data_IF_197819501575
#
_entry.id   IF_197819501575
#
_cell.length_a   1.000
_cell.length_b   1.000
_cell.length_c   1.000
_cell.angle_alpha   90.00
_cell.angle_beta   90.00
_cell.angle_gamma   90.00
#
_symmetry.space_group_name_H-M   'P 1'
#
loop_
_entity.id
_entity.type
_entity.pdbx_description
1 polymer ?
#
# COMPACT_ATOMS: atom_id res chain seq x y z
N UNK A 1 19.47 3.58 10.91
CA UNK A 1 19.84 2.14 10.95
C UNK A 1 21.51 1.90 11.32
N UNK A 2 20.85 0.71 12.09
CA UNK A 2 22.27 -0.12 12.90
C UNK A 2 22.60 -1.05 12.49
N UNK A 3 21.59 -1.93 11.76
CA UNK A 3 22.20 -2.95 11.08
C UNK A 3 22.68 -3.15 10.16
N UNK A 4 24.08 -3.60 10.11
CA UNK A 4 24.79 -3.22 8.52
C UNK A 4 24.39 -4.27 7.19
N UNK A 5 23.66 -5.53 7.99
CA UNK A 5 23.17 -6.58 6.82
C UNK A 5 21.72 -6.24 6.36
N UNK A 6 21.34 -4.81 6.79
CA UNK A 6 20.00 -4.28 6.40
C UNK A 6 19.92 -3.98 4.81
N UNK A 7 19.13 -3.90 4.10
CA UNK A 7 19.58 -3.19 2.32
C UNK A 7 20.15 -1.60 2.29
N UNK A 8 18.99 -1.40 3.00
CA UNK A 8 19.53 0.15 3.23
C UNK A 8 21.23 0.44 3.69
N UNK A 9 21.91 -0.67 4.69
CA UNK A 9 23.17 -0.38 4.50
C UNK A 9 23.99 -1.09 3.75
N UNK A 10 23.78 -2.30 3.34
CA UNK A 10 24.49 -2.84 2.36
C UNK A 10 24.83 -2.52 0.44
N UNK A 11 23.10 -1.51 0.41
CA UNK A 11 23.22 -1.09 -0.96
C UNK A 11 23.36 -0.14 -0.89
N UNK A 12 22.57 0.68 -0.10
CA UNK A 12 22.89 2.25 -0.33
C UNK A 12 23.57 3.40 0.42
N UNK A 13 24.50 2.52 1.32
CA UNK A 13 25.63 2.67 2.56
C UNK A 13 25.19 3.83 2.96
N UNK A 14 23.46 4.06 3.95
CA UNK A 14 23.32 4.57 4.69
C UNK A 14 23.09 4.03 6.24
N UNK A 15 24.58 3.55 6.44
CA UNK A 15 24.37 3.60 8.01
C UNK A 15 24.92 4.45 8.87
N UNK A 16 24.24 4.48 9.87
CA UNK A 16 23.96 5.49 10.63
C UNK A 16 22.99 6.81 10.91
N UNK A 17 22.52 6.40 9.53
CA UNK A 17 21.42 7.33 8.62
C UNK A 17 19.72 7.44 9.30
N UNK A 18 19.48 8.35 9.88
CA UNK A 18 18.16 8.45 9.84
C UNK A 18 17.02 8.33 8.68
N UNK A 19 16.31 7.09 8.50
CA UNK A 19 15.66 7.31 7.34
C UNK A 19 13.94 7.14 7.96
N UNK A 20 12.84 7.75 7.19
CA UNK A 20 11.49 7.05 7.43
C UNK A 20 11.29 5.73 7.26
N UNK A 21 10.24 5.55 8.04
CA UNK A 21 9.93 3.78 8.09
C UNK A 21 8.49 4.03 6.80
N UNK A 22 9.12 4.09 5.84
CA UNK A 22 7.36 3.98 5.09
C UNK A 22 7.09 3.12 4.68
N UNK A 23 7.17 2.30 5.09
CA UNK A 23 6.44 1.07 5.17
C UNK A 23 5.74 1.16 5.77
N UNK A 24 6.08 1.49 7.38
CA UNK A 24 4.77 1.82 8.03
C UNK A 24 3.61 2.77 7.91
N UNK A 25 4.36 3.69 7.64
CA UNK A 25 3.13 4.89 6.61
C UNK A 25 2.47 4.25 6.14
N UNK A 26 2.78 3.41 4.76
CA UNK A 26 1.52 2.67 3.88
C UNK A 26 0.69 1.61 4.79
N UNK A 27 1.24 0.95 5.96
CA UNK A 27 0.77 0.08 6.54
C UNK A 27 -0.71 0.73 7.44
N UNK A 28 0.08 2.31 7.97
CA UNK A 28 -1.23 2.80 8.75
C UNK A 28 -2.04 3.59 7.88
N UNK A 29 -1.32 4.45 6.37
CA UNK A 29 -2.57 4.81 5.62
C UNK A 29 -3.76 3.80 5.10
N UNK A 30 -2.79 2.48 4.81
CA UNK A 30 -3.93 1.51 4.23
C UNK A 30 -5.00 0.82 5.54
N UNK A 31 -4.56 0.89 6.50
CA UNK A 31 -5.64 0.30 7.69
C UNK A 31 -6.75 1.66 7.70
N UNK A 32 -5.97 2.81 8.17
CA UNK A 32 -7.61 4.06 7.86
C UNK A 32 -8.01 4.06 7.11
N UNK A 33 -7.42 4.02 5.53
CA UNK A 33 -7.93 3.84 4.41
C UNK A 33 -9.14 2.52 4.92
N UNK A 34 -8.78 1.61 4.76
CA UNK A 34 -9.58 0.42 4.43
C UNK A 34 -10.47 0.44 5.67
N UNK A 35 -10.47 0.75 7.20
CA UNK A 35 -11.30 0.95 8.61
C UNK A 35 -12.66 2.33 7.57
N UNK A 36 -12.07 3.02 7.20
CA UNK A 36 -13.25 4.39 6.56
C UNK A 36 -14.29 3.30 5.29
N UNK A 37 -13.33 2.81 4.62
CA UNK A 37 -14.16 1.95 3.36
C UNK A 37 -15.19 0.56 4.22
N UNK A 38 -14.51 0.43 4.91
CA UNK A 38 -15.73 -1.08 5.79
C UNK A 38 -16.66 -0.29 5.87
N UNK A 39 -16.70 1.51 7.00
CA UNK A 39 -17.35 1.64 7.25
C UNK A 39 -18.81 2.33 6.24
N UNK A 40 -18.32 2.76 5.02
CA UNK A 40 -18.89 3.20 4.07
C UNK A 40 -19.68 2.20 3.64
N UNK A 41 -19.37 1.11 3.42
CA UNK A 41 -19.91 -0.20 2.70
C UNK A 41 -20.80 -1.06 3.57
N UNK A 42 -20.26 -0.73 5.39
CA UNK A 42 -21.80 -1.29 5.89
C UNK A 42 -22.43 -0.10 6.22
N UNK A 43 -22.49 0.87 5.58
CA UNK A 43 -23.65 1.82 5.83
C UNK A 43 -24.37 2.03 4.30
N UNK A 44 -24.13 0.92 3.83
CA UNK A 44 -24.86 1.06 2.07
C UNK A 44 -24.05 2.15 1.63
N UNK A 45 -23.33 2.40 1.54
CA UNK A 45 -22.47 3.76 0.62
C UNK A 45 -23.12 3.00 -1.26
N UNK A 46 -23.21 3.64 -1.79
CA UNK A 46 -22.97 3.25 -3.65
C UNK A 46 -21.54 2.50 -3.71
N UNK A 47 -21.83 1.61 -4.18
CA UNK A 47 -20.46 0.70 -4.67
C UNK A 47 -19.51 1.58 -5.38
N UNK A 48 -19.36 2.55 -6.26
CA UNK A 48 -19.07 3.43 -6.86
C UNK A 48 -18.22 4.31 -5.58
N UNK A 49 -18.68 4.73 -4.98
CA UNK A 49 -17.93 5.62 -3.73
C UNK A 49 -17.05 4.91 -2.74
N UNK A 50 -17.13 3.99 -2.67
CA UNK A 50 -16.72 2.79 -1.99
C UNK A 50 -14.83 2.35 -2.86
N UNK A 51 -15.35 1.93 -4.22
CA UNK A 51 -14.37 1.78 -5.34
C UNK A 51 -13.60 2.71 -5.17
N UNK A 52 -14.42 4.04 -5.69
CA UNK A 52 -13.36 5.43 -6.19
C UNK A 52 -12.43 5.56 -5.07
N UNK A 53 -13.54 5.88 -3.81
CA UNK A 53 -12.55 6.23 -2.77
C UNK A 53 -11.53 5.21 -2.33
N UNK A 54 -11.44 4.16 -2.56
CA UNK A 54 -10.07 3.23 -2.68
C UNK A 54 -9.39 3.95 -3.37
N UNK A 55 -9.47 3.60 -4.53
CA UNK A 55 -8.36 4.57 -5.83
C UNK A 55 -8.36 6.08 -5.05
N UNK A 56 -8.95 6.88 -4.84
CA UNK A 56 -8.66 8.03 -4.66
C UNK A 56 -7.50 7.93 -2.99
N UNK A 57 -8.31 7.44 -2.34
CA UNK A 57 -7.17 7.28 -0.95
C UNK A 57 -6.06 6.57 -0.96
N UNK A 58 -5.96 5.35 -1.65
CA UNK A 58 -4.35 4.88 -2.09
C UNK A 58 -3.47 5.66 -2.98
N UNK A 59 -4.23 6.25 -3.95
CA UNK A 59 -3.39 7.13 -4.98
C UNK A 59 -3.29 8.24 -3.67
N UNK A 60 -3.55 8.98 -3.10
CA UNK A 60 -3.27 9.84 -1.98
C UNK A 60 -2.01 8.96 -1.01
N UNK A 61 -2.47 7.98 -0.08
CA UNK A 61 -0.94 7.24 0.49
C UNK A 61 0.15 6.94 -0.47
N UNK A 62 -0.26 6.87 -1.87
CA UNK A 62 1.04 6.13 -2.07
C UNK A 62 1.54 7.31 -2.62
N UNK A 63 1.58 8.71 -2.75
CA UNK A 63 1.58 9.73 -3.32
C UNK A 63 2.68 10.67 -2.62
N UNK A 64 2.28 10.50 -0.98
CA UNK A 64 2.62 10.70 -0.06
C UNK A 64 3.89 9.69 0.44
N UNK A 65 3.62 8.59 0.11
CA UNK A 65 4.73 7.57 0.50
C UNK A 65 5.78 7.85 -0.31
N UNK A 66 5.47 7.96 -1.83
CA UNK A 66 6.70 8.32 -2.59
C UNK A 66 7.44 9.73 -2.19
N UNK A 67 7.29 10.66 -1.90
CA UNK A 67 7.79 11.49 -1.58
C UNK A 67 8.63 12.19 -0.14
N UNK A 68 8.52 10.52 0.53
CA UNK A 68 9.54 10.58 1.21
C UNK A 68 10.60 9.22 1.33
N UNK A 69 10.13 8.45 0.11
CA UNK A 69 10.68 7.00 -0.08
C UNK A 69 12.28 7.76 -0.94
N UNK A 70 13.39 8.32 -0.31
CA UNK A 70 14.64 8.95 -0.71
C UNK A 70 15.27 7.86 -2.04
N UNK A 71 14.64 7.24 -2.82
CA UNK A 71 15.02 6.14 -4.12
C UNK A 71 15.54 6.82 -5.01
N UNK A 72 17.12 7.31 -5.08
CA UNK A 72 17.91 7.53 -6.37
C UNK A 72 17.33 7.50 -7.13
N UNK A 73 17.02 5.98 -7.98
CA UNK A 73 17.01 5.48 -9.40
C UNK A 73 15.46 5.96 -9.88
N UNK A 74 14.47 6.08 -8.92
CA UNK A 74 13.69 6.45 -10.00
C UNK A 74 13.67 7.55 -10.40
N UNK A 75 12.92 7.27 -12.03
CA UNK A 75 12.85 8.23 -13.12
C UNK A 75 11.88 9.81 -12.67
N UNK A 76 12.83 10.55 -12.42
CA UNK A 76 11.75 11.81 -12.51
C UNK A 76 10.95 12.41 -13.90
N UNK A 77 9.84 12.68 -13.84
CA UNK A 77 9.34 13.51 -15.01
C UNK A 77 8.05 14.31 -14.82
N UNK A 78 8.52 15.70 -15.34
CA UNK A 78 7.82 16.88 -15.50
C UNK A 78 7.79 16.79 -13.54
N UNK A 79 8.85 17.17 -13.08
CA UNK A 79 8.79 17.41 -11.32
C UNK A 79 8.82 16.27 -10.56
N UNK A 80 8.01 15.34 -10.88
CA UNK A 80 7.28 14.01 -10.18
C UNK A 80 8.48 12.71 -10.53
N UNK A 81 8.65 11.80 -9.53
CA UNK A 81 8.52 10.69 -9.75
C UNK A 81 7.54 9.72 -10.49
N UNK A 82 7.97 8.67 -11.18
CA UNK A 82 6.66 7.97 -11.96
C UNK A 82 6.16 7.15 -11.77
N UNK A 83 6.65 6.83 -9.84
CA UNK A 83 5.16 6.31 -9.23
C UNK A 83 4.09 7.43 -8.73
N UNK A 84 4.51 8.43 -8.71
CA UNK A 84 3.61 9.70 -8.67
C UNK A 84 2.62 10.08 -9.00
N UNK A 85 2.79 9.49 -10.72
CA UNK A 85 2.36 10.02 -11.79
C UNK A 85 1.28 8.82 -11.92
N UNK A 86 1.91 7.77 -11.32
CA UNK A 86 0.41 6.44 -11.03
C UNK A 86 -0.35 6.71 -10.09
N UNK A 87 0.36 7.36 -9.57
CA UNK A 87 -0.83 7.78 -8.36
C UNK A 87 -1.80 9.00 -8.40
N UNK A 88 -1.43 10.12 -9.34
CA UNK A 88 -2.00 10.98 -9.56
C UNK A 88 -3.58 10.47 -10.75
N UNK A 89 -2.76 9.34 -11.29
CA UNK A 89 -3.59 8.67 -12.29
C UNK A 89 -4.92 8.00 -11.70
N UNK A 90 -4.27 7.37 -10.52
CA UNK A 90 -5.55 6.31 -9.46
C UNK A 90 -6.70 7.18 -8.90
N UNK A 91 -6.16 8.63 -8.38
CA UNK A 91 -6.68 9.65 -7.84
C UNK A 91 -7.49 10.19 -8.99
N UNK A 92 -7.32 10.26 -10.10
CA UNK A 92 -8.11 10.76 -11.21
C UNK A 92 -9.31 10.05 -11.34
N UNK A 93 -9.21 8.92 -11.73
CA UNK A 93 -9.89 7.24 -12.00
C UNK A 93 -10.59 7.21 -10.99
N UNK A 94 -10.29 7.56 -9.62
CA UNK A 94 -10.85 7.28 -8.76
C UNK A 94 -12.24 8.56 -7.82
N UNK A 95 -12.15 9.42 -8.76
CA UNK A 95 -12.82 10.90 -8.56
C UNK A 95 -13.39 10.58 -9.79
N UNK A 96 -13.57 10.02 -11.12
CA UNK A 96 -14.64 9.69 -11.84
C UNK A 96 -15.61 8.39 -11.37
N UNK A 97 -14.96 7.86 -11.07
CA UNK A 97 -15.36 6.57 -10.59
C UNK A 97 -16.57 7.11 -9.82
N UNK A 98 -15.87 7.68 -8.93
CA UNK A 98 -16.95 8.10 -7.96
C UNK A 98 -18.21 9.14 -8.15
N UNK A 99 -18.33 9.74 -9.44
CA UNK A 99 -19.39 10.32 -10.93
C UNK A 99 -20.19 9.32 -10.91
N UNK A 100 -20.17 8.06 -11.03
CA UNK A 100 -20.77 7.55 -11.93
C UNK A 100 -22.01 7.17 -10.93
N UNK A 101 -23.45 7.18 -11.38
CA UNK A 101 -24.39 6.48 -10.02
C UNK A 101 -24.01 4.88 -10.31
N UNK A 102 -24.29 4.39 -9.03
CA UNK A 102 -24.36 2.85 -8.88
C UNK A 102 -25.57 2.32 -7.61
N UNK A 103 -25.68 1.53 -7.31
CA UNK A 103 -26.30 0.53 -6.53
C UNK A 103 -25.65 0.61 -4.93
N UNK A 104 -26.74 0.82 -3.80
CA UNK A 104 -25.66 0.62 -2.46
C UNK A 104 -25.31 -0.49 -2.62
N UNK A 105 -24.09 -0.79 -1.55
CA UNK A 105 -22.89 -1.74 -1.38
C UNK A 105 -23.65 -3.01 -1.01
N UNK A 106 -24.06 -4.06 -1.65
CA UNK A 106 -24.69 -5.18 -0.86
C UNK A 106 -24.05 -5.51 0.48
N UNK A 107 -25.12 -5.64 1.19
CA UNK A 107 -24.71 -6.45 2.77
C UNK A 107 -23.73 -7.42 2.51
N UNK A 108 -22.68 -7.24 3.84
CA UNK A 108 -21.74 -8.29 4.00
C UNK A 108 -22.41 -9.54 4.08
N UNK A 109 -21.92 -10.98 3.10
CA UNK A 109 -22.40 -12.17 3.16
C UNK A 109 -21.39 -13.24 4.46
N UNK A 110 -22.17 -13.02 5.80
CA UNK A 110 -21.05 -13.47 6.73
C UNK A 110 -20.53 -15.12 6.74
N UNK A 111 -21.66 -15.80 5.95
CA UNK A 111 -21.30 -17.13 5.53
C UNK A 111 -19.64 -16.82 4.93
N UNK A 112 -19.76 -16.16 3.53
CA UNK A 112 -18.27 -16.34 2.84
C UNK A 112 -17.30 -15.30 3.77
N UNK A 113 -17.41 -14.99 5.09
CA UNK A 113 -16.10 -14.79 5.79
C UNK A 113 -15.19 -15.61 6.21
N UNK A 114 -15.56 -16.66 6.34
CA UNK A 114 -14.33 -17.58 6.99
C UNK A 114 -13.34 -17.97 5.06
N UNK A 115 -13.53 -17.96 4.55
CA UNK A 115 -13.23 -18.40 2.67
C UNK A 115 -12.50 -16.89 2.41
N UNK A 116 -13.23 -15.49 2.72
CA UNK A 116 -12.64 -14.34 2.28
C UNK A 116 -11.29 -14.28 3.48
N UNK A 117 -11.21 -14.51 4.73
CA UNK A 117 -10.19 -14.79 5.55
C UNK A 117 -9.22 -15.45 5.06
N UNK A 118 -9.47 -16.76 5.05
CA UNK A 118 -8.72 -17.94 4.36
C UNK A 118 -7.61 -17.14 3.01
N UNK A 119 -8.48 -16.40 1.94
CA UNK A 119 -8.19 -16.27 1.26
C UNK A 119 -7.13 -15.12 1.37
N UNK A 120 -7.51 -13.85 2.00
CA UNK A 120 -6.48 -12.92 3.09
C UNK A 120 -5.47 -13.24 3.52
N UNK A 121 -5.30 -14.28 4.77
CA UNK A 121 -4.03 -14.81 4.73
C UNK A 121 -3.08 -15.54 3.76
N UNK A 122 -4.05 -16.11 3.14
CA UNK A 122 -2.78 -16.63 1.82
C UNK A 122 -2.25 -15.71 1.19
N UNK A 123 -2.89 -14.85 0.53
CA UNK A 123 -2.69 -13.52 -0.28
C UNK A 123 -1.34 -13.11 0.83
N UNK A 124 -1.73 -12.40 2.06
CA UNK A 124 -1.01 -11.64 2.61
C UNK A 124 0.68 -12.61 3.10
N UNK A 125 0.40 -13.77 3.02
CA UNK A 125 1.99 -14.65 3.29
C UNK A 125 2.44 -14.89 2.09
N UNK A 126 1.96 -14.97 0.84
CA UNK A 126 2.64 -14.74 0.02
C UNK A 126 3.07 -13.65 -0.60
N UNK A 127 2.34 -12.14 -0.58
CA UNK A 127 2.82 -11.23 -0.83
C UNK A 127 4.63 -11.02 -0.10
N UNK A 128 3.64 -11.26 1.38
CA UNK A 128 4.88 -11.49 2.63
C UNK A 128 6.15 -11.80 2.35
N UNK A 129 5.84 -13.13 1.69
CA UNK A 129 7.25 -13.69 0.80
C UNK A 129 7.82 -13.65 -0.15
N UNK A 130 6.94 -12.89 -1.00
CA UNK A 130 7.95 -12.47 -2.57
C UNK A 130 8.30 -11.14 -2.22
N UNK A 131 8.04 -9.93 -1.26
CA UNK A 131 8.45 -8.87 -0.98
C UNK A 131 9.74 -8.75 0.08
N UNK A 132 9.97 -9.69 0.06
CA UNK A 132 11.66 -10.31 1.43
C UNK A 132 11.09 -9.39 2.53
N UNK A 133 10.97 -9.81 3.74
CA UNK A 133 10.74 -8.86 4.88
C UNK A 133 12.18 -8.75 5.81
N UNK A 134 13.16 -7.95 5.16
CA UNK A 134 14.21 -7.69 6.73
C UNK A 134 13.83 -7.47 7.91
N UNK A 135 14.13 -8.23 8.67
CA UNK A 135 13.81 -8.08 10.48
C UNK A 135 15.03 -7.62 10.67
N UNK A 136 14.73 -6.96 12.04
CA UNK A 136 16.35 -5.73 12.83
C UNK A 136 17.34 -6.35 13.11
N UNK A 137 17.44 -8.12 13.62
CA UNK A 137 18.29 -8.80 13.73
C UNK A 137 18.63 -9.98 12.70
N UNK A 138 18.12 -10.13 11.99
CA UNK A 138 18.45 -11.06 10.80
C UNK A 138 19.30 -10.75 10.36
N UNK A 139 19.99 -12.15 9.64
CA UNK A 139 21.49 -11.60 8.98
C UNK A 139 21.02 -11.65 7.77
N UNK A 140 20.03 -12.41 7.33
CA UNK A 140 19.42 -13.17 6.17
C UNK A 140 17.80 -12.27 5.48
N UNK A 141 17.67 -12.25 4.36
CA UNK A 141 15.86 -11.66 4.31
C UNK A 141 15.45 -12.72 4.61
N UNK A 142 14.52 -12.57 4.72
CA UNK A 142 12.97 -13.68 4.73
C UNK A 142 12.76 -14.65 3.70
N UNK A 143 12.69 -14.27 2.71
CA UNK A 143 12.70 -14.52 1.29
C UNK A 143 13.77 -13.82 0.14
N UNK A 144 14.61 -14.78 -0.09
CA UNK A 144 15.57 -14.60 -1.62
C UNK A 144 14.73 -14.32 -2.84
N UNK A 145 13.16 -14.56 -3.33
CA UNK A 145 12.04 -14.57 -3.99
C UNK A 145 12.84 -13.07 -5.43
N UNK A 146 13.72 -12.27 -4.92
CA UNK A 146 13.89 -11.48 -5.51
C UNK A 146 15.45 -11.56 -5.26
N UNK A 147 16.45 -12.38 -5.54
CA UNK A 147 17.84 -12.33 -6.03
C UNK A 147 18.62 -11.46 -6.97
#
# INVERSE_FOLDING_TARGET
MTNPHSRACAHAGLSGVTIHPTQLYSILGNLALGSVLLAAWLAHAPLTLVMGGYLVGAGTVRFIEEAYRGEPLTRIVAGLRIYQWFAVAMFVVGALVMLVPSAPAPAPDLAAWPAAAALGVLFFVVCGAAMSVDLPDSRAPLSRLSG
#
